data_IF_674626759008
#
_entry.id   IF_674626759008
#
_cell.length_a   1.000
_cell.length_b   1.000
_cell.length_c   1.000
_cell.angle_alpha   90.00
_cell.angle_beta   90.00
_cell.angle_gamma   90.00
#
_symmetry.space_group_name_H-M   'P 1'
#
loop_
_entity.id
_entity.type
_entity.pdbx_description
1 polymer ?
#
# COMPACT_ATOMS: atom_id res chain seq x y z
N UNK A 1 12.18 -3.36 -0.40
CA UNK A 1 12.03 -3.80 1.08
C UNK A 1 13.63 -4.55 1.74
N UNK A 2 13.82 -5.12 2.17
CA UNK A 2 15.16 -5.56 3.12
C UNK A 2 15.02 -6.72 3.40
N UNK A 3 14.85 -7.76 3.15
CA UNK A 3 15.20 -9.35 3.96
C UNK A 3 16.28 -9.56 4.62
N UNK A 4 16.48 -9.38 6.24
CA UNK A 4 17.67 -10.27 6.72
C UNK A 4 17.31 -11.49 6.80
N UNK A 5 18.61 -11.96 5.74
CA UNK A 5 19.11 -13.40 6.10
C UNK A 5 20.47 -13.72 6.68
N UNK A 6 20.52 -14.77 7.58
CA UNK A 6 21.66 -15.03 8.51
C UNK A 6 22.95 -14.98 7.14
N UNK A 7 23.31 -14.13 7.56
CA UNK A 7 24.80 -13.79 6.82
C UNK A 7 24.95 -12.33 6.01
N UNK A 8 24.17 -11.48 6.35
CA UNK A 8 24.15 -10.33 5.42
C UNK A 8 22.83 -9.01 5.40
N UNK A 9 23.11 -7.92 4.95
CA UNK A 9 22.30 -7.29 4.37
C UNK A 9 21.81 -7.42 2.75
N UNK A 10 20.57 -8.13 2.47
CA UNK A 10 20.74 -8.89 0.86
C UNK A 10 19.59 -8.09 0.30
N UNK A 11 19.63 -6.88 -0.73
CA UNK A 11 18.99 -5.95 -1.39
C UNK A 11 17.82 -6.92 -1.78
N UNK A 12 16.16 -6.76 -1.29
CA UNK A 12 15.03 -6.74 -2.18
C UNK A 12 14.49 -6.20 -3.14
N UNK A 13 15.05 -6.75 -4.28
CA UNK A 13 14.54 -6.18 -5.55
C UNK A 13 13.30 -6.70 -5.99
N UNK A 14 12.33 -5.94 -6.19
CA UNK A 14 10.94 -6.80 -5.51
C UNK A 14 10.64 -7.25 -7.79
N UNK A 15 10.21 -8.75 -7.66
CA UNK A 15 9.92 -8.76 -8.93
C UNK A 15 9.23 -8.48 -9.62
N UNK A 16 9.41 -8.39 -11.31
CA UNK A 16 8.08 -7.48 -12.02
C UNK A 16 6.99 -7.77 -11.79
N UNK A 17 6.50 -9.48 -10.90
CA UNK A 17 5.23 -9.94 -10.77
C UNK A 17 4.80 -8.88 -9.10
N UNK A 18 5.98 -8.87 -8.24
CA UNK A 18 5.47 -8.11 -6.89
C UNK A 18 5.37 -6.67 -7.40
N UNK A 19 6.04 -5.68 -8.26
CA UNK A 19 5.98 -4.88 -8.56
C UNK A 19 4.60 -4.17 -9.21
N UNK A 20 4.29 -5.79 -10.22
CA UNK A 20 2.90 -5.18 -10.48
C UNK A 20 1.68 -5.38 -9.89
N UNK A 21 2.00 -6.34 -8.85
CA UNK A 21 0.57 -6.67 -8.10
C UNK A 21 0.70 -5.34 -6.96
N UNK A 22 1.56 -4.88 -6.65
CA UNK A 22 2.06 -3.58 -5.89
C UNK A 22 0.82 -2.10 -6.58
N UNK A 23 0.79 -2.42 -8.16
CA UNK A 23 -0.13 -1.66 -8.85
C UNK A 23 -1.22 -1.69 -8.84
N UNK A 24 -2.11 -3.01 -8.99
CA UNK A 24 -3.28 -3.23 -8.88
C UNK A 24 -3.84 -3.36 -7.56
N UNK A 25 -2.58 -3.75 -6.24
CA UNK A 25 -3.75 -3.43 -4.81
C UNK A 25 -3.73 -1.84 -4.61
N UNK A 26 -3.21 -0.74 -5.36
CA UNK A 26 -3.08 0.54 -5.50
C UNK A 26 -4.41 0.88 -6.04
N UNK A 27 -4.53 0.41 -7.25
CA UNK A 27 -5.91 0.73 -7.96
C UNK A 27 -7.05 0.44 -7.42
N UNK A 28 -7.13 -0.89 -6.73
CA UNK A 28 -8.05 -1.85 -6.24
C UNK A 28 -8.69 -0.59 -4.45
N UNK A 29 -7.56 -0.42 -3.71
CA UNK A 29 -7.44 0.46 -2.75
C UNK A 29 -8.68 1.96 -3.30
N UNK A 30 -8.39 2.70 -4.42
CA UNK A 30 -8.80 3.40 -4.53
C UNK A 30 -10.18 3.46 -5.18
N UNK A 31 -10.59 2.20 -5.94
CA UNK A 31 -11.92 1.74 -6.36
C UNK A 31 -13.02 1.38 -5.17
N UNK A 32 -12.29 1.11 -3.91
CA UNK A 32 -12.85 0.84 -2.70
C UNK A 32 -13.13 1.72 -2.25
N UNK A 33 -12.79 2.77 -1.90
CA UNK A 33 -12.73 4.22 -1.58
C UNK A 33 -13.79 4.98 -2.38
N UNK A 34 -13.84 4.98 -3.73
CA UNK A 34 -14.63 5.52 -4.17
C UNK A 34 -16.24 4.51 -4.02
N UNK A 35 -15.71 3.58 -3.98
CA UNK A 35 -17.10 2.48 -3.93
C UNK A 35 -17.92 3.21 -2.64
N UNK A 36 -17.48 2.83 -1.53
CA UNK A 36 -17.64 3.04 0.14
C UNK A 36 -18.66 5.12 0.28
N UNK A 37 -17.68 5.81 -0.91
CA UNK A 37 -18.15 7.33 -0.97
C UNK A 37 -19.66 7.22 -1.55
N UNK A 38 -19.61 6.39 -2.66
CA UNK A 38 -21.13 6.36 -3.08
C UNK A 38 -22.16 5.43 -2.32
N UNK A 39 -21.90 4.44 -1.72
CA UNK A 39 -22.55 3.86 -0.50
C UNK A 39 -23.35 4.63 0.62
N UNK A 40 -22.03 5.47 1.12
CA UNK A 40 -22.61 6.52 2.00
C UNK A 40 -23.53 7.68 1.81
N UNK A 41 -23.94 8.28 0.23
CA UNK A 41 -24.20 9.13 -0.52
C UNK A 41 -25.80 8.54 -0.22
N UNK A 42 -25.46 7.18 -0.65
CA UNK A 42 -26.96 6.40 -0.87
C UNK A 42 -27.50 5.92 0.56
N UNK A 43 -26.87 5.82 1.21
CA UNK A 43 -27.32 5.55 3.18
C UNK A 43 -28.02 6.91 3.73
N UNK A 44 -27.55 8.08 3.17
CA UNK A 44 -28.01 9.10 3.99
C UNK A 44 -29.00 9.41 2.88
N UNK A 45 -28.69 8.93 1.68
CA UNK A 45 -30.79 9.48 1.13
C UNK A 45 -31.46 8.44 1.72
N UNK A 46 -31.53 7.23 2.51
CA UNK A 46 -32.49 6.43 2.51
C UNK A 46 -32.48 6.25 4.05
N UNK A 47 -32.03 7.42 4.35
CA UNK A 47 -32.21 7.11 6.04
C UNK A 47 -31.08 5.71 6.87
N UNK A 48 -30.59 5.13 5.80
CA UNK A 48 -29.52 3.52 6.44
C UNK A 48 -28.67 4.36 7.52
N UNK A 49 -28.59 3.58 8.76
CA UNK A 49 -27.96 3.46 9.68
C UNK A 49 -26.32 3.61 9.27
N UNK A 50 -25.26 3.94 9.70
CA UNK A 50 -24.29 4.40 9.16
C UNK A 50 -22.76 3.36 9.61
N UNK A 51 -23.09 2.89 10.56
CA UNK A 51 -22.12 1.82 11.12
C UNK A 51 -21.26 1.01 10.42
N UNK A 52 -21.69 0.39 9.31
CA UNK A 52 -20.95 -0.44 8.42
C UNK A 52 -20.06 0.42 7.78
N UNK A 53 -20.43 1.78 7.37
CA UNK A 53 -20.18 2.30 6.63
C UNK A 53 -18.80 3.28 6.68
N UNK A 54 -18.73 3.28 8.58
CA UNK A 54 -17.92 3.82 9.64
C UNK A 54 -17.02 3.02 9.70
N UNK A 55 -16.96 1.62 10.08
CA UNK A 55 -16.03 0.67 10.54
C UNK A 55 -15.32 0.59 8.95
N UNK A 56 -15.95 0.48 7.67
CA UNK A 56 -15.37 0.07 6.61
C UNK A 56 -14.37 1.46 6.40
N UNK A 57 -14.35 3.10 6.36
CA UNK A 57 -13.70 3.86 6.52
C UNK A 57 -12.77 3.76 8.07
N UNK A 58 -12.68 3.62 8.94
CA UNK A 58 -11.69 3.45 10.23
C UNK A 58 -10.58 1.88 9.35
N UNK A 59 -11.30 0.74 8.74
CA UNK A 59 -10.45 -0.14 8.39
C UNK A 59 -9.39 0.67 7.29
N UNK A 60 -9.81 1.17 6.25
CA UNK A 60 -9.26 2.09 4.90
C UNK A 60 -8.28 2.95 5.39
N UNK A 61 -8.95 3.52 6.44
CA UNK A 61 -7.80 4.94 7.35
C UNK A 61 -6.40 3.61 8.02
N UNK A 62 -6.63 2.76 8.59
CA UNK A 62 -6.24 1.58 9.14
C UNK A 62 -4.86 1.61 7.81
N UNK A 63 -5.31 0.73 6.63
CA UNK A 63 -4.84 0.87 5.79
C UNK A 63 -3.99 1.69 5.12
N UNK A 64 -4.18 3.14 4.97
CA UNK A 64 -3.40 4.11 4.10
C UNK A 64 -2.34 4.73 5.58
N UNK A 65 -2.49 4.28 6.50
CA UNK A 65 -1.68 4.42 7.60
C UNK A 65 -0.60 3.75 7.58
N UNK A 66 -0.87 2.52 7.47
CA UNK A 66 0.26 1.34 6.96
C UNK A 66 1.04 1.67 6.12
N UNK A 67 0.22 1.96 4.56
CA UNK A 67 1.23 2.22 3.51
C UNK A 67 1.98 3.14 3.82
N UNK A 68 1.59 4.36 4.17
CA UNK A 68 2.30 5.52 4.12
C UNK A 68 3.71 5.41 5.37
N UNK A 69 3.65 4.33 6.30
CA UNK A 69 4.98 3.87 7.14
C UNK A 69 5.56 3.40 6.20
N UNK A 70 5.17 2.48 5.67
CA UNK A 70 5.52 1.93 4.19
C UNK A 70 6.86 2.91 3.66
N UNK A 71 5.90 3.77 2.85
CA UNK A 71 6.80 4.54 2.32
C UNK A 71 7.49 5.14 2.51
N UNK A 72 7.47 5.89 3.60
CA UNK A 72 8.97 6.52 4.49
C UNK A 72 9.19 5.78 4.71
N UNK A 73 9.62 4.38 4.79
CA UNK A 73 10.70 3.27 5.52
C UNK A 73 11.64 3.18 4.25
N UNK A 74 10.90 2.82 3.19
CA UNK A 74 11.76 2.79 1.98
C UNK A 74 12.39 4.01 1.43
N UNK A 75 11.61 5.17 1.14
CA UNK A 75 12.42 6.63 1.58
C UNK A 75 13.65 6.66 2.30
N UNK A 76 13.45 6.73 3.09
CA UNK A 76 14.65 6.56 4.45
C UNK A 76 15.94 5.82 3.63
N UNK A 77 15.09 4.35 3.44
CA UNK A 77 16.46 3.39 3.03
C UNK A 77 17.37 4.11 1.72
N UNK A 78 16.52 4.15 1.12
CA UNK A 78 16.81 5.37 -0.20
C UNK A 78 18.33 6.28 -0.11
N UNK A 79 17.41 7.24 0.92
CA UNK A 79 17.78 8.38 1.47
C UNK A 79 19.28 7.78 2.29
N UNK A 80 19.55 6.85 2.74
CA UNK A 80 20.58 6.25 3.43
C UNK A 80 21.66 6.04 2.59
N UNK A 81 21.71 6.16 1.01
CA UNK A 81 22.51 5.68 0.12
C UNK A 81 22.45 4.39 -0.31
N UNK A 82 22.03 3.24 -0.46
CA UNK A 82 21.27 2.20 -0.66
C UNK A 82 20.92 2.45 -1.94
N UNK A 83 22.10 1.98 -3.18
CA UNK A 83 22.13 2.56 -4.09
C UNK A 83 22.67 1.15 -5.31
N UNK A 84 21.14 1.02 -5.89
CA UNK A 84 20.96 -0.40 -6.61
C UNK A 84 21.73 -0.13 -7.67
N UNK A 85 23.05 -1.22 -7.79
CA UNK A 85 23.75 -1.56 -8.97
C UNK A 85 23.29 -2.22 -9.81
N UNK A 86 22.65 -2.11 -10.84
CA UNK A 86 22.59 -3.06 -11.93
C UNK A 86 23.99 -3.95 -12.82
N UNK A 87 24.84 -4.46 -12.30
CA UNK A 87 25.37 -4.94 -12.99
C UNK A 87 24.53 -6.37 -14.36
N UNK A 88 24.21 -5.68 -15.28
CA UNK A 88 23.38 -6.19 -15.99
C UNK A 88 24.84 -6.73 -16.86
N UNK A 89 25.15 -8.08 -16.79
CA UNK A 89 26.30 -9.33 -17.30
C UNK A 89 25.25 -10.20 -18.18
N UNK A 90 26.00 -9.94 -19.15
CA UNK A 90 25.71 -10.78 -20.83
C UNK A 90 25.64 -12.39 -20.74
#
# INVERSE_FOLDING_TARGET
>A
MLVKRRGGMTEFIPSPSEKRDGVIRNHVLDLLANLDARLRRIEVIIDLPSDLAESFADTMAAITREEAQVQRLNDALIEAGVNHGEEITD
#
